data_IF_652064180981
#
_entry.id   IF_652064180981
#
_cell.length_a   1.000
_cell.length_b   1.000
_cell.length_c   1.000
_cell.angle_alpha   90.00
_cell.angle_beta   90.00
_cell.angle_gamma   90.00
#
_symmetry.space_group_name_H-M   'P 1'
#
loop_
_entity.id
_entity.type
_entity.pdbx_description
1 polymer ?
#
# COMPACT_ATOMS: atom_id res chain seq x y z
N UNK A 1 -10.48 14.68 -6.63
CA UNK A 1 -9.61 15.03 -5.27
C UNK A 1 -8.03 13.85 -5.95
N UNK A 2 -7.24 14.26 -5.48
CA UNK A 2 -5.92 13.31 -5.55
C UNK A 2 -5.71 12.35 -4.68
N UNK A 3 -5.87 11.05 -4.29
CA UNK A 3 -5.66 9.91 -3.17
C UNK A 3 -4.59 9.32 -3.83
N UNK A 4 -3.55 9.19 -2.71
CA UNK A 4 -2.69 8.02 -2.36
C UNK A 4 -3.19 7.27 -1.51
N UNK A 5 -3.19 5.69 -2.02
CA UNK A 5 -3.29 4.73 -1.58
C UNK A 5 -2.31 4.32 -0.65
N UNK A 6 -2.00 4.35 0.60
CA UNK A 6 -1.08 3.54 0.90
C UNK A 6 -1.58 2.07 1.25
N UNK A 7 -0.48 0.85 0.81
CA UNK A 7 -0.69 -0.84 0.80
C UNK A 7 0.48 -1.32 0.94
N UNK A 8 0.48 -2.36 0.94
CA UNK A 8 1.39 -3.58 1.20
C UNK A 8 2.18 -3.68 2.10
N UNK A 9 2.98 -3.19 2.42
CA UNK A 9 4.64 -3.48 4.13
C UNK A 9 4.56 -4.31 4.35
N UNK A 10 5.12 -4.71 5.21
CA UNK A 10 5.94 -6.22 5.64
C UNK A 10 5.10 -7.19 7.03
N UNK A 11 4.10 -6.66 6.95
CA UNK A 11 3.39 -7.44 8.05
C UNK A 11 2.84 -8.97 7.66
N UNK A 12 2.48 -9.41 8.31
CA UNK A 12 1.78 -10.93 8.00
C UNK A 12 0.62 -10.98 7.40
N UNK A 13 -0.16 -9.55 7.45
CA UNK A 13 -1.31 -9.44 6.88
C UNK A 13 -0.94 -8.91 5.29
N UNK A 14 -0.10 -8.40 4.54
CA UNK A 14 0.34 -8.04 3.55
C UNK A 14 -0.76 -8.45 2.07
N UNK A 15 -1.23 -9.46 2.40
CA UNK A 15 -1.61 -10.21 1.44
C UNK A 15 -3.26 -9.69 1.49
N UNK A 16 -3.81 -9.20 2.82
CA UNK A 16 -4.87 -8.44 3.16
C UNK A 16 -5.02 -7.29 2.66
N UNK A 17 -3.96 -6.51 2.54
CA UNK A 17 -3.44 -5.12 2.08
C UNK A 17 -3.50 -4.54 0.97
N UNK A 18 -3.18 -5.49 0.26
CA UNK A 18 -2.50 -5.64 -1.47
C UNK A 18 -4.63 -5.62 -2.06
N UNK A 19 -4.94 -7.14 -1.67
CA UNK A 19 -6.91 -7.39 -1.82
C UNK A 19 -7.57 -6.37 -1.17
N UNK A 20 -7.37 -5.41 -0.22
CA UNK A 20 -8.16 -4.25 0.50
C UNK A 20 -7.98 -3.00 -1.28
N UNK A 21 -6.22 -2.83 -1.31
CA UNK A 21 -6.26 -1.49 -1.63
C UNK A 21 -6.81 -2.01 -3.39
N UNK A 22 -7.05 -2.91 -3.99
CA UNK A 22 -7.60 -3.16 -5.38
C UNK A 22 -9.16 -2.14 -5.03
N UNK A 23 -9.93 -2.93 -4.37
CA UNK A 23 -11.39 -2.81 -4.03
C UNK A 23 -11.19 -1.27 -3.92
N UNK A 24 -10.67 -0.68 -3.07
CA UNK A 24 -10.48 0.58 -2.68
C UNK A 24 -9.83 1.51 -4.09
N UNK A 25 -9.32 1.60 -4.29
CA UNK A 25 -9.16 1.94 -6.02
C UNK A 25 -9.75 2.13 -6.80
N UNK A 26 -10.05 0.72 -6.79
CA UNK A 26 -11.47 0.41 -7.64
C UNK A 26 -12.75 1.78 -7.76
N UNK A 27 -13.03 1.43 -6.01
CA UNK A 27 -14.12 2.40 -5.63
C UNK A 27 -13.94 3.82 -5.87
N UNK A 28 -12.54 4.42 -5.59
CA UNK A 28 -12.57 5.24 -5.67
C UNK A 28 -12.29 6.46 -7.12
N UNK A 29 -12.02 5.33 -7.67
CA UNK A 29 -11.40 5.78 -9.79
C UNK A 29 -13.07 6.03 -10.16
N UNK A 30 -14.23 5.22 -9.37
CA UNK A 30 -15.81 4.90 -9.92
C UNK A 30 -16.37 5.90 -9.64
N UNK A 31 -15.43 6.98 -8.45
CA UNK A 31 -16.45 8.49 -7.98
C UNK A 31 -15.53 9.30 -8.25
N UNK A 32 -14.73 9.10 -9.47
CA UNK A 32 -13.80 10.46 -9.89
C UNK A 32 -12.53 10.64 -9.04
N UNK A 33 -11.91 10.33 -8.39
CA UNK A 33 -10.89 10.82 -7.67
C UNK A 33 -9.51 10.32 -8.77
N UNK A 34 -8.70 11.25 -8.72
CA UNK A 34 -7.34 10.60 -9.35
C UNK A 34 -6.64 9.62 -8.31
N UNK A 35 -6.53 8.81 -8.43
CA UNK A 35 -5.74 7.72 -7.65
C UNK A 35 -4.28 7.13 -7.89
N UNK A 36 -3.76 7.32 -7.04
CA UNK A 36 -2.27 6.84 -6.72
C UNK A 36 -1.83 5.83 -6.16
N UNK A 37 -1.14 4.63 -6.16
CA UNK A 37 -1.10 3.37 -5.74
C UNK A 37 0.70 3.51 -5.22
N UNK A 38 0.50 3.41 -3.67
CA UNK A 38 2.36 3.06 -3.09
C UNK A 38 2.33 1.86 -2.31
N UNK A 39 2.99 1.37 -2.14
CA UNK A 39 3.15 -0.32 -1.47
C UNK A 39 4.60 0.50 -0.66
N UNK A 40 4.64 0.44 0.87
CA UNK A 40 5.19 0.92 1.99
C UNK A 40 6.43 0.30 1.69
N UNK A 41 6.33 -1.01 1.39
CA UNK A 41 7.87 -2.00 1.33
C UNK A 41 8.33 -1.93 -0.18
N UNK A 42 7.27 -1.37 -1.23
CA UNK A 42 8.23 -1.59 -2.24
C UNK A 42 7.94 -0.12 -3.23
N UNK A 43 7.49 0.58 -3.24
CA UNK A 43 7.38 2.20 -3.93
C UNK A 43 6.05 2.20 -4.81
N UNK A 44 6.30 3.32 -5.31
CA UNK A 44 5.41 3.98 -6.33
C UNK A 44 4.76 2.77 -7.11
N UNK A 45 3.50 2.12 -7.55
CA UNK A 45 2.81 1.42 -8.30
C UNK A 45 2.40 2.14 -9.80
N UNK A 46 2.90 2.02 -10.82
CA UNK A 46 2.40 2.83 -11.95
C UNK A 46 0.86 1.96 -12.02
N UNK A 47 0.11 2.95 -12.93
CA UNK A 47 -1.60 2.03 -13.01
C UNK A 47 -1.52 0.95 -13.71
N UNK A 48 -0.66 0.93 -15.25
CA UNK A 48 -0.32 0.38 -15.95
C UNK A 48 0.35 -1.41 -14.81
N UNK A 49 1.54 -1.20 -14.28
CA UNK A 49 1.33 -2.39 -13.80
C UNK A 49 0.63 -3.11 -12.39
N UNK A 50 -0.48 -1.66 -11.74
CA UNK A 50 -1.22 -2.40 -11.27
C UNK A 50 -2.11 -3.85 -10.86
N UNK A 51 -2.51 -4.15 -11.90
CA UNK A 51 -3.17 -5.56 -12.47
C UNK A 51 -2.29 -6.96 -12.18
N UNK A 52 -1.32 -6.41 -12.29
CA UNK A 52 0.32 -7.71 -12.00
C UNK A 52 0.58 -7.44 -10.29
N UNK A 53 0.92 -6.26 -9.98
CA UNK A 53 1.44 -5.84 -8.85
C UNK A 53 0.44 -5.93 -7.46
N UNK A 54 -0.72 -5.63 -7.59
CA UNK A 54 -1.94 -5.88 -7.07
C UNK A 54 -2.46 -7.23 -7.04
N UNK A 55 -1.84 -8.32 -7.61
CA UNK A 55 -2.90 -9.48 -7.40
C UNK A 55 -2.53 -10.09 -5.56
N UNK A 56 -3.40 -9.45 -5.00
CA UNK A 56 -3.78 -10.08 -3.33
C UNK A 56 -4.74 -10.76 -3.79
N UNK A 57 -4.26 -11.80 -3.73
CA UNK A 57 -5.07 -13.59 -3.37
C UNK A 57 -5.24 -13.63 -1.96
N UNK A 58 -5.56 -13.54 -0.97
CA UNK A 58 -5.35 -13.62 0.22
C UNK A 58 -5.29 -15.11 -0.01
N UNK A 59 -4.08 -15.96 0.21
CA UNK A 59 -4.12 -16.85 0.60
C UNK A 59 -4.33 -18.04 1.76
N UNK A 60 -4.68 -19.54 2.43
CA UNK A 60 -4.84 -19.98 3.71
C UNK A 60 -3.77 -19.66 4.64
N UNK A 61 -2.68 -19.09 4.27
CA UNK A 61 -1.25 -18.52 5.07
C UNK A 61 -0.86 -17.46 4.54
N UNK A 62 -0.62 -16.50 5.62
CA UNK A 62 0.44 -15.31 5.48
C UNK A 62 1.77 -15.67 4.78
N UNK A 63 2.01 -14.35 4.25
CA UNK A 63 3.60 -14.46 3.56
C UNK A 63 4.43 -15.17 4.43
N UNK A 64 5.39 -15.97 4.06
CA UNK A 64 6.78 -16.20 4.62
C UNK A 64 7.43 -15.34 5.68
N UNK A 65 8.02 -15.96 6.31
CA UNK A 65 9.04 -14.71 7.49
C UNK A 65 10.01 -14.61 6.40
N UNK A 66 10.71 -15.46 5.43
CA UNK A 66 11.89 -14.77 4.05
C UNK A 66 11.40 -13.65 3.75
N UNK A 67 10.11 -14.08 2.97
CA UNK A 67 9.27 -12.94 1.75
C UNK A 67 9.55 -11.86 2.86
N UNK A 68 9.19 -11.80 3.96
CA UNK A 68 8.92 -10.23 4.79
C UNK A 68 9.44 -10.14 5.25
N UNK A 69 11.13 -10.65 5.40
CA UNK A 69 12.27 -9.92 5.61
C UNK A 69 13.01 -9.46 4.55
N UNK A 70 12.63 -9.98 3.32
CA UNK A 70 13.09 -9.41 2.20
C UNK A 70 12.43 -8.43 1.53
N UNK A 71 11.46 -7.78 2.18
CA UNK A 71 10.86 -6.63 1.74
C UNK A 71 11.29 -5.58 2.92
N UNK A 72 11.52 -5.84 4.10
CA UNK A 72 11.85 -4.77 5.37
C UNK A 72 13.19 -3.80 4.60
N UNK A 73 13.93 -4.54 3.97
CA UNK A 73 15.18 -3.72 3.29
C UNK A 73 14.57 -2.11 2.31
N UNK A 74 13.29 -2.65 1.77
CA UNK A 74 12.46 -1.78 1.37
C UNK A 74 11.24 -0.67 1.96
N UNK A 75 11.71 -0.96 2.81
CA UNK A 75 10.71 -0.48 4.10
C UNK A 75 10.65 1.43 3.81
N UNK A 76 10.15 2.28 2.89
CA UNK A 76 10.04 3.35 3.04
C UNK A 76 9.62 4.55 3.77
N UNK A 77 9.18 3.73 4.89
CA UNK A 77 8.65 4.87 6.01
C UNK A 77 9.44 6.13 6.66
N UNK A 78 10.50 6.23 6.95
CA UNK A 78 11.73 7.44 6.94
C UNK A 78 11.36 8.40 6.29
N UNK A 79 11.17 8.19 4.59
CA UNK A 79 11.15 9.25 3.42
C UNK A 79 9.87 9.32 3.01
N UNK A 80 8.47 8.58 3.56
CA UNK A 80 7.54 8.78 2.55
C UNK A 80 6.69 10.00 2.24
N UNK A 81 6.96 10.57 3.57
CA UNK A 81 6.49 12.32 2.96
C UNK A 81 7.62 12.94 2.74
N UNK A 82 8.45 12.28 1.97
CA UNK A 82 9.31 13.31 1.06
C UNK A 82 8.93 12.34 -0.64
N UNK A 83 7.85 11.25 -0.31
CA UNK A 83 7.54 11.22 -1.99
C UNK A 83 6.62 12.20 -3.15
N UNK A 84 7.34 12.22 -4.17
CA UNK A 84 6.14 13.31 -5.02
C UNK A 84 4.78 12.76 -5.05
N UNK A 85 4.62 11.11 -4.81
CA UNK A 85 3.19 10.67 -4.70
C UNK A 85 2.40 11.15 -3.51
N UNK A 86 2.85 11.17 -2.13
CA UNK A 86 2.27 11.21 -1.11
C UNK A 86 2.06 13.31 -0.85
N UNK A 87 3.19 14.13 -1.35
CA UNK A 87 2.98 15.39 -1.20
C UNK A 87 1.75 15.94 -1.76
N UNK A 88 1.31 15.19 -3.56
CA UNK A 88 0.66 15.96 -4.06
C UNK A 88 -0.32 15.28 -3.97
N UNK A 89 -0.44 14.74 -2.64
CA UNK A 89 -2.05 13.61 -2.65
C UNK A 89 -3.19 14.80 -1.97
N UNK A 90 -4.14 15.05 -1.90
CA UNK A 90 -4.83 16.03 -1.18
C UNK A 90 -4.94 15.09 0.22
N UNK A 91 -5.53 14.15 0.20
CA UNK A 91 -5.31 12.58 0.96
C UNK A 91 -4.76 11.50 1.20
N UNK A 92 -4.66 10.70 1.79
CA UNK A 92 -3.74 9.81 2.12
C UNK A 92 -4.90 8.36 2.52
N UNK A 93 -5.05 7.39 1.75
CA UNK A 93 -5.90 6.73 2.62
C UNK A 93 -5.15 5.32 2.88
N UNK A 94 -5.27 4.74 4.17
CA UNK A 94 -4.15 3.68 4.61
C UNK A 94 -5.54 2.31 4.41
N UNK A 95 -4.73 1.85 3.18
CA UNK A 95 -5.35 0.22 3.10
C UNK A 95 -3.91 -1.17 3.66
N UNK A 96 -3.77 -0.59 4.71
CA UNK A 96 -2.40 -1.58 5.52
C UNK A 96 -3.22 -2.05 6.48
N UNK A 97 -2.70 -3.31 6.98
CA UNK A 97 -3.08 -4.36 7.73
C UNK A 97 -1.77 -4.48 8.61
N UNK A 98 -2.10 -4.86 10.17
CA UNK A 98 -0.70 -5.12 11.26
C UNK A 98 0.34 -4.62 10.72
N UNK A 99 0.71 -4.99 12.21
CA UNK A 99 2.10 -3.86 12.57
C UNK A 99 2.16 -2.76 12.26
N UNK A 100 3.47 -1.80 11.67
CA UNK A 100 3.24 -0.60 11.33
C UNK A 100 2.05 0.06 10.51
N UNK A 101 1.10 -0.25 9.72
CA UNK A 101 -0.03 -0.10 9.26
C UNK A 101 -1.25 0.49 10.46
N UNK A 102 -1.11 -0.30 11.43
CA UNK A 102 -2.25 0.12 12.73
C UNK A 102 -1.66 0.04 13.92
N UNK A 103 -0.15 0.15 13.94
CA UNK A 103 0.40 0.59 15.83
C UNK A 103 0.73 1.81 15.51
N UNK A 104 0.31 2.88 14.60
CA UNK A 104 0.50 4.37 14.48
C UNK A 104 1.57 4.61 14.50
N UNK A 105 2.62 3.91 13.81
CA UNK A 105 3.41 4.01 12.98
C UNK A 105 3.23 4.93 11.80
N UNK A 106 2.68 4.79 10.89
CA UNK A 106 2.69 5.73 9.58
C UNK A 106 1.59 6.64 9.84
N UNK A 107 1.10 6.96 11.24
CA UNK A 107 -0.02 7.94 11.36
C UNK A 107 0.45 9.38 12.05
N UNK A 108 1.82 9.26 12.49
CA UNK A 108 2.59 10.42 12.58
C UNK A 108 3.83 10.98 12.22
#
# INVERSE_FOLDING_TARGET
MRVTVLTGGTSSERDVALASAVQVVAALRSKGHEVAVMDTARGYIPEADEASLLRGTVGLAPPSIEQLHGLERGLLLSGLGNLAVVQKADVLFLALHGGRGEDGTVQT
#
